data_IF_967922619225
#
_entry.id   IF_967922619225
#
_cell.length_a   1.000
_cell.length_b   1.000
_cell.length_c   1.000
_cell.angle_alpha   90.00
_cell.angle_beta   90.00
_cell.angle_gamma   90.00
#
_symmetry.space_group_name_H-M   'P 1'
#
loop_
_entity.id
_entity.type
_entity.pdbx_description
1 polymer ?
#
# COMPACT_ATOMS: atom_id res chain seq x y z
N UNK A 1 -9.63 1.06 23.35
CA UNK A 1 -9.90 2.03 22.14
C UNK A 1 -9.59 1.57 20.99
N UNK A 2 -10.57 1.45 20.52
CA UNK A 2 -10.25 0.96 18.83
C UNK A 2 -8.97 2.31 18.09
N UNK A 3 -8.00 1.20 18.11
CA UNK A 3 -6.99 1.55 17.14
C UNK A 3 -7.65 2.37 16.14
N UNK A 4 -7.85 4.08 16.15
CA UNK A 4 -8.00 4.86 14.62
C UNK A 4 -7.09 4.48 13.58
N UNK A 5 -7.04 3.69 13.06
CA UNK A 5 -6.76 2.71 11.86
C UNK A 5 -6.98 4.26 10.51
N UNK A 6 -8.11 5.18 11.24
CA UNK A 6 -8.72 6.39 10.30
C UNK A 6 -7.86 7.31 10.37
N UNK A 7 -6.58 7.73 11.18
CA UNK A 7 -5.97 8.89 11.67
C UNK A 7 -4.64 8.69 11.19
N UNK A 8 -4.09 7.04 10.39
CA UNK A 8 -3.01 7.13 9.77
C UNK A 8 -2.81 8.03 8.82
N UNK A 9 -1.14 8.26 8.47
CA UNK A 9 -0.96 9.16 7.39
C UNK A 9 -1.35 8.68 5.94
N UNK A 10 -1.46 7.60 5.87
CA UNK A 10 -2.03 7.15 4.65
C UNK A 10 -3.18 7.13 4.36
N UNK A 11 -4.20 6.91 5.81
CA UNK A 11 -5.72 7.27 5.97
C UNK A 11 -6.09 8.75 5.23
N UNK A 12 -5.15 9.82 5.72
CA UNK A 12 -5.36 11.11 6.00
C UNK A 12 -4.95 11.15 3.80
N UNK A 13 -3.65 10.58 3.40
CA UNK A 13 -3.71 10.84 2.25
C UNK A 13 -4.03 10.02 1.24
N UNK A 14 -4.84 8.98 1.58
CA UNK A 14 -5.71 8.01 0.62
C UNK A 14 -6.92 9.15 0.60
N UNK A 15 -7.79 9.96 1.71
CA UNK A 15 -8.69 10.38 2.31
C UNK A 15 -8.88 11.90 0.98
N UNK A 16 -7.70 12.25 1.10
CA UNK A 16 -7.12 13.59 0.18
C UNK A 16 -7.44 13.48 -1.11
N UNK A 17 -6.85 11.78 -1.79
CA UNK A 17 -6.40 11.94 -2.81
C UNK A 17 -7.77 11.28 -3.64
N UNK A 18 -8.71 10.62 -3.30
CA UNK A 18 -9.74 10.15 -3.43
C UNK A 18 -10.72 11.26 -3.98
N UNK A 19 -10.53 12.81 -3.27
CA UNK A 19 -11.24 14.12 -3.64
C UNK A 19 -12.57 13.73 -3.50
N UNK A 20 -13.08 14.99 -3.12
CA UNK A 20 -14.42 15.61 -3.66
C UNK A 20 -14.65 16.39 -5.04
N UNK A 21 -13.70 17.10 -4.70
CA UNK A 21 -14.21 17.70 -6.46
C UNK A 21 -13.94 17.29 -7.30
N UNK A 22 -14.27 17.43 -8.49
CA UNK A 22 -14.29 17.36 -10.13
C UNK A 22 -12.32 17.16 -10.57
N UNK A 23 -11.81 17.95 -10.15
CA UNK A 23 -10.13 17.95 -10.50
C UNK A 23 -9.36 17.10 -9.89
N UNK A 24 -9.91 16.95 -8.31
CA UNK A 24 -9.24 15.93 -7.63
C UNK A 24 -9.46 14.74 -8.15
N UNK A 25 -10.48 14.36 -8.20
CA UNK A 25 -10.68 13.29 -8.66
C UNK A 25 -10.45 13.05 -10.32
N UNK A 26 -9.90 14.09 -11.01
CA UNK A 26 -9.16 13.66 -12.03
C UNK A 26 -7.87 13.47 -11.73
N UNK A 27 -7.41 13.79 -10.58
CA UNK A 27 -5.66 13.39 -10.33
C UNK A 27 -5.80 12.21 -9.99
N UNK A 28 -6.89 11.84 -9.20
CA UNK A 28 -7.02 10.16 -8.30
C UNK A 28 -7.24 9.33 -10.00
N UNK A 29 -7.91 9.28 -10.59
CA UNK A 29 -8.65 8.69 -11.80
C UNK A 29 -7.14 8.52 -12.40
N UNK A 30 -6.29 9.43 -12.53
CA UNK A 30 -5.08 9.23 -13.51
C UNK A 30 -3.92 8.57 -12.94
N UNK A 31 -3.74 8.94 -11.62
CA UNK A 31 -2.88 8.41 -10.99
C UNK A 31 -3.20 6.59 -10.65
N UNK A 32 -4.35 6.04 -10.08
CA UNK A 32 -4.95 4.52 -10.30
C UNK A 32 -4.71 3.98 -11.72
N UNK A 33 -4.86 4.86 -12.93
CA UNK A 33 -4.48 4.26 -14.36
C UNK A 33 -2.97 4.23 -14.63
N UNK A 34 -1.92 4.53 -13.89
CA UNK A 34 -0.41 3.74 -13.37
C UNK A 34 -0.46 2.93 -12.69
N UNK A 35 -1.33 3.23 -11.40
CA UNK A 35 -1.25 1.71 -10.33
C UNK A 35 -1.67 0.68 -10.80
N UNK A 36 -3.09 0.59 -11.69
CA UNK A 36 -2.87 -0.33 -12.36
C UNK A 36 -2.08 -0.67 -13.58
N UNK A 37 -1.47 0.31 -14.26
CA UNK A 37 -0.54 -0.42 -15.17
C UNK A 37 1.06 -0.72 -14.37
N UNK A 38 1.40 -0.55 -13.53
CA UNK A 38 2.33 -1.01 -13.28
C UNK A 38 2.27 -2.49 -12.49
N UNK A 39 0.36 -2.47 -11.67
CA UNK A 39 0.49 -4.14 -11.36
C UNK A 39 0.38 -4.75 -12.28
N UNK A 40 -0.55 -4.74 -13.66
CA UNK A 40 -0.66 -5.90 -14.10
C UNK A 40 1.00 -5.86 -15.09
N UNK A 41 1.79 -4.89 -15.59
CA UNK A 41 3.09 -5.21 -15.55
C UNK A 41 3.74 -6.60 -14.67
N UNK A 42 3.65 -6.28 -13.22
CA UNK A 42 4.04 -7.19 -12.69
C UNK A 42 3.57 -8.29 -12.72
N UNK A 43 2.09 -8.50 -12.46
CA UNK A 43 1.33 -9.63 -12.59
C UNK A 43 1.98 -10.56 -14.15
N UNK A 44 2.08 -9.98 -15.37
CA UNK A 44 2.18 -10.46 -16.33
C UNK A 44 3.75 -10.53 -16.50
N UNK A 45 4.72 -10.84 -14.95
CA UNK A 45 6.29 -11.26 -15.45
C UNK A 45 7.05 -10.42 -15.34
N UNK A 46 6.87 -9.13 -15.58
CA UNK A 46 7.88 -7.75 -15.77
C UNK A 46 8.62 -7.50 -14.25
N UNK A 47 9.52 -8.21 -13.74
CA UNK A 47 9.84 -8.39 -12.49
C UNK A 47 10.68 -6.87 -12.08
N UNK A 48 11.00 -5.55 -12.89
CA UNK A 48 11.99 -4.40 -12.78
C UNK A 48 11.23 -3.37 -14.18
N UNK A 49 9.86 -3.28 -14.18
CA UNK A 49 9.40 -2.18 -15.20
C UNK A 49 10.19 -0.87 -15.32
N UNK A 50 10.65 -0.81 -16.20
CA UNK A 50 10.97 1.28 -16.52
C UNK A 50 9.77 1.34 -17.04
N UNK A 51 10.15 3.30 -16.96
CA UNK A 51 8.61 3.84 -16.71
C UNK A 51 7.98 4.14 -18.61
N UNK A 52 8.99 3.90 -19.07
CA UNK A 52 8.75 3.56 -19.96
C UNK A 52 7.40 2.06 -20.41
N UNK A 53 7.85 1.39 -19.74
CA UNK A 53 7.30 0.13 -19.69
C UNK A 53 5.67 0.80 -19.28
N UNK A 54 5.79 1.25 -18.12
CA UNK A 54 4.63 1.79 -17.47
C UNK A 54 3.68 2.61 -18.19
N UNK A 55 4.45 3.73 -18.68
CA UNK A 55 3.46 4.27 -19.96
C UNK A 55 2.35 3.96 -20.82
N UNK A 56 3.78 2.99 -21.72
CA UNK A 56 3.01 2.21 -22.77
C UNK A 56 1.80 0.72 -21.96
N UNK A 57 1.62 0.71 -20.71
CA UNK A 57 0.29 -0.11 -20.23
C UNK A 57 -0.32 0.72 -20.11
N UNK A 58 -0.61 1.91 -19.54
CA UNK A 58 -1.51 2.80 -19.14
C UNK A 58 -2.47 2.99 -20.41
N UNK A 59 -3.66 2.95 -19.72
CA UNK A 59 -4.97 3.04 -20.67
C UNK A 59 -6.03 4.01 -20.40
N UNK A 60 -6.35 5.13 -20.94
CA UNK A 60 -6.37 5.17 -22.32
C UNK A 60 -5.22 5.71 -23.15
N UNK A 61 -4.25 6.22 -22.37
CA UNK A 61 -3.14 6.65 -22.76
C UNK A 61 -1.91 7.16 -21.82
N UNK A 62 -0.85 6.60 -21.79
CA UNK A 62 0.12 6.92 -20.86
C UNK A 62 0.85 8.04 -21.59
N UNK A 63 2.12 9.44 -20.84
CA UNK A 63 2.25 9.90 -21.32
C UNK A 63 3.56 10.39 -20.18
N UNK A 64 5.00 10.69 -20.69
CA UNK A 64 5.89 10.95 -19.76
C UNK A 64 5.83 11.94 -18.77
N UNK A 65 5.33 13.11 -19.23
CA UNK A 65 4.59 14.63 -18.32
C UNK A 65 4.23 14.18 -17.12
N UNK A 66 2.77 13.01 -17.54
CA UNK A 66 1.90 12.62 -16.35
C UNK A 66 2.58 11.65 -15.44
N UNK A 67 3.95 10.74 -16.32
CA UNK A 67 4.13 9.96 -15.35
C UNK A 67 4.70 10.70 -14.14
N UNK A 68 5.94 11.99 -14.55
CA UNK A 68 6.40 13.06 -13.76
C UNK A 68 5.52 13.25 -13.05
N UNK A 69 4.39 13.56 -12.98
CA UNK A 69 3.19 14.54 -12.42
C UNK A 69 2.84 13.80 -11.15
N UNK A 70 2.55 12.42 -11.67
CA UNK A 70 2.03 11.12 -10.39
C UNK A 70 3.02 10.67 -9.99
N UNK A 71 3.89 10.23 -10.31
CA UNK A 71 5.20 9.83 -9.30
C UNK A 71 6.81 10.41 -9.61
N UNK A 72 7.63 10.71 -8.64
CA UNK A 72 9.00 11.20 -8.44
C UNK A 72 8.83 12.18 -7.65
N UNK A 73 10.12 12.81 -7.29
CA UNK A 73 10.55 13.71 -6.28
C UNK A 73 9.60 15.20 -6.37
N UNK A 74 8.47 15.26 -7.18
CA UNK A 74 7.79 16.72 -6.96
C UNK A 74 6.19 16.07 -7.57
N UNK A 75 5.84 14.67 -7.00
CA UNK A 75 4.48 14.36 -7.55
C UNK A 75 3.33 15.48 -6.49
N UNK A 76 2.68 16.12 -7.25
CA UNK A 76 1.53 16.19 -6.50
C UNK A 76 1.01 14.89 -5.70
N UNK A 77 0.85 15.41 -4.18
CA UNK A 77 0.42 14.31 -3.46
C UNK A 77 1.19 13.38 -3.01
N UNK A 78 2.15 13.26 -2.73
CA UNK A 78 3.16 12.14 -2.89
C UNK A 78 2.89 11.90 -1.27
N UNK A 79 2.83 10.54 -1.32
CA UNK A 79 2.41 10.26 0.23
C UNK A 79 4.02 10.11 0.96
N UNK A 80 5.48 9.63 -0.15
CA UNK A 80 6.39 10.33 1.24
C UNK A 80 6.65 11.58 1.74
N UNK A 81 6.28 12.62 0.76
CA UNK A 81 5.98 13.95 1.62
C UNK A 81 5.16 14.09 2.29
N UNK A 82 3.92 13.01 2.38
CA UNK A 82 3.11 13.10 3.42
C UNK A 82 3.37 12.79 5.12
N UNK A 83 4.28 11.83 4.84
CA UNK A 83 5.31 11.04 5.87
C UNK A 83 5.99 12.08 6.68
N UNK A 84 7.18 12.31 5.60
CA UNK A 84 7.84 13.76 5.89
C UNK A 84 7.41 14.75 6.82
N UNK A 85 6.29 15.53 6.53
CA UNK A 85 5.49 16.94 7.29
C UNK A 85 4.84 16.20 8.77
N UNK A 86 4.85 14.23 8.78
CA UNK A 86 4.29 14.24 10.24
C UNK A 86 5.63 14.36 10.99
N UNK A 87 5.44 15.46 12.11
CA UNK A 87 6.12 15.41 13.21
C UNK A 87 6.22 14.03 14.03
N UNK A 88 6.72 12.91 13.80
CA UNK A 88 6.64 11.72 14.59
C UNK A 88 7.83 11.06 14.35
N UNK A 89 8.59 10.52 15.29
CA UNK A 89 9.47 9.48 15.09
C UNK A 89 9.42 8.18 13.84
N UNK A 90 8.08 7.52 14.43
CA UNK A 90 7.56 6.58 13.31
C UNK A 90 7.52 6.90 11.78
N UNK A 91 6.82 8.25 11.58
CA UNK A 91 6.72 8.79 10.50
C UNK A 91 7.68 8.64 9.81
N UNK A 92 9.07 9.42 10.40
CA UNK A 92 10.21 9.51 9.49
C UNK A 92 10.96 8.62 9.37
N UNK A 93 10.60 7.32 10.43
CA UNK A 93 11.53 5.82 10.29
C UNK A 93 10.80 5.39 8.39
N UNK A 94 9.16 5.39 8.72
CA UNK A 94 8.75 5.04 7.52
C UNK A 94 9.39 5.69 6.14
N UNK A 95 9.30 7.17 6.12
CA UNK A 95 9.54 7.96 5.53
C UNK A 95 10.68 7.80 4.62
N UNK A 96 12.02 7.33 5.61
CA UNK A 96 13.31 7.38 5.10
C UNK A 96 13.46 5.66 4.53
N UNK A 97 12.23 4.59 5.16
CA UNK A 97 12.83 3.63 4.93
C UNK A 97 12.00 3.37 3.41
N UNK A 98 10.94 4.31 3.01
CA UNK A 98 9.96 3.53 1.88
C UNK A 98 10.65 4.97 0.78
N UNK A 99 11.10 5.85 1.22
CA UNK A 99 11.82 6.84 0.14
C UNK A 99 12.40 5.80 -1.10
N UNK A 100 12.24 6.07 -2.26
CA UNK A 100 12.97 5.43 -3.44
C UNK A 100 13.65 6.75 -3.97
N UNK A 101 14.87 6.31 -5.05
CA UNK A 101 15.42 7.27 -5.90
C UNK A 101 14.58 7.06 -6.90
N UNK A 102 13.98 5.60 -7.28
CA UNK A 102 13.87 5.72 -8.83
C UNK A 102 11.91 6.10 -8.73
N UNK A 103 11.47 6.28 -9.68
CA UNK A 103 9.73 6.79 -9.66
C UNK A 103 9.34 5.81 -10.21
N UNK A 104 9.28 4.60 -10.49
CA UNK A 104 8.80 3.21 -10.51
C UNK A 104 8.72 2.31 -9.31
N UNK A 105 9.75 2.84 -8.74
CA UNK A 105 9.78 2.17 -7.25
C UNK A 105 8.82 2.95 -6.28
N UNK A 106 8.84 4.47 -6.23
CA UNK A 106 8.01 5.10 -5.52
C UNK A 106 6.45 4.39 -5.78
N UNK A 107 5.97 4.30 -7.52
CA UNK A 107 4.91 4.18 -7.66
C UNK A 107 4.12 2.99 -7.27
N UNK A 108 5.30 1.72 -7.30
CA UNK A 108 4.82 0.38 -6.88
C UNK A 108 4.53 0.55 -5.29
N UNK A 109 5.72 1.30 -4.63
CA UNK A 109 5.00 1.28 -3.17
C UNK A 109 3.58 2.11 -2.64
N UNK A 110 3.13 3.47 -3.64
CA UNK A 110 1.67 3.85 -3.63
C UNK A 110 0.81 3.06 -4.03
N UNK A 111 1.05 1.99 -4.91
CA UNK A 111 -0.14 0.50 -5.48
C UNK A 111 0.19 0.03 -5.12
N UNK A 112 0.92 -0.66 -3.96
CA UNK A 112 0.40 -1.59 -2.71
C UNK A 112 0.03 -0.81 -1.84
N UNK A 113 -0.33 0.31 -1.44
CA UNK A 113 -1.21 0.91 -0.51
C UNK A 113 -2.59 1.03 -1.15
N UNK A 114 -2.39 0.82 -2.55
CA UNK A 114 -3.91 1.20 -3.19
C UNK A 114 -4.85 0.01 -3.61
N UNK A 115 -3.40 -1.01 -4.02
CA UNK A 115 -4.23 -2.36 -3.77
C UNK A 115 -4.90 -3.02 -2.57
N UNK A 116 -4.28 -2.77 -1.46
CA UNK A 116 -3.89 -3.15 -0.19
C UNK A 116 -5.68 -2.60 0.77
N UNK A 117 -5.79 -1.24 -0.23
CA UNK A 117 -6.82 -0.75 0.51
C UNK A 117 -8.23 -1.10 0.93
N UNK A 118 -8.37 -2.11 0.12
CA UNK A 118 -9.71 -2.66 0.22
C UNK A 118 -9.83 -4.09 1.34
N UNK A 119 -8.84 -4.45 1.53
CA UNK A 119 -8.48 -5.44 2.72
C UNK A 119 -8.10 -4.87 3.98
N UNK A 120 -7.73 -3.66 3.70
CA UNK A 120 -7.41 -2.57 4.89
C UNK A 120 -9.61 -2.39 5.42
N UNK A 121 -10.29 -2.00 4.22
CA UNK A 121 -11.35 -1.78 4.38
C UNK A 121 -11.84 -2.77 5.52
N UNK A 122 -12.15 -3.92 5.19
CA UNK A 122 -12.76 -5.31 5.68
C UNK A 122 -12.11 -5.99 6.80
N UNK A 123 -10.93 -5.65 6.87
CA UNK A 123 -10.08 -5.41 7.86
C UNK A 123 -10.55 -4.64 9.30
N UNK A 124 -10.37 -3.00 9.15
CA UNK A 124 -10.62 -1.98 9.74
C UNK A 124 -12.94 -2.31 10.15
N UNK A 125 -13.27 -3.00 9.23
CA UNK A 125 -15.07 -3.51 9.53
C UNK A 125 -15.04 -4.65 10.18
N UNK A 126 -14.10 -5.88 10.56
CA UNK A 126 -14.07 -6.72 11.24
C UNK A 126 -13.63 -6.21 12.88
N UNK A 127 -12.65 -5.28 13.33
CA UNK A 127 -12.12 -4.86 14.13
C UNK A 127 -13.57 -4.36 15.13
N UNK A 128 -14.36 -3.49 14.14
CA UNK A 128 -15.45 -2.58 14.84
C UNK A 128 -16.70 -3.73 15.26
N UNK A 129 -16.29 -4.67 14.37
CA UNK A 129 -17.70 -6.30 15.01
C UNK A 129 -17.25 -7.05 15.98
N UNK A 130 -16.21 -7.54 15.63
CA UNK A 130 -15.65 -8.83 16.78
C UNK A 130 -14.65 -8.18 18.18
N UNK A 131 -14.29 -6.85 17.73
CA UNK A 131 -13.69 -6.19 18.96
C UNK A 131 -12.64 -7.12 19.33
N UNK A 132 -11.74 -7.61 18.78
CA UNK A 132 -10.88 -8.99 18.80
C UNK A 132 -9.76 -8.27 20.39
N UNK A 133 -9.01 -9.10 21.03
CA UNK A 133 -7.69 -8.75 21.98
C UNK A 133 -7.15 -8.27 21.09
N UNK A 134 -5.81 -8.13 21.54
CA UNK A 134 -4.27 -7.22 21.21
C UNK A 134 -4.29 -8.75 20.27
N UNK A 135 -3.80 -9.81 20.54
CA UNK A 135 -3.36 -10.87 19.97
C UNK A 135 -4.25 -11.50 18.91
N UNK A 136 -5.59 -11.60 19.04
CA UNK A 136 -6.50 -11.39 17.61
C UNK A 136 -6.47 -10.76 16.83
N UNK A 137 -6.25 -9.64 17.25
CA UNK A 137 -6.11 -8.14 16.21
C UNK A 137 -4.75 -8.25 15.35
N UNK A 138 -3.33 -9.28 15.79
CA UNK A 138 -1.99 -8.78 15.08
C UNK A 138 -2.38 -10.09 14.35
N UNK A 139 -3.06 -11.68 14.60
CA UNK A 139 -3.03 -12.46 13.87
C UNK A 139 -3.88 -11.85 12.49
N UNK A 140 -5.09 -11.05 13.29
CA UNK A 140 -6.28 -11.11 11.99
C UNK A 140 -5.27 -9.95 11.18
N UNK A 141 -4.70 -8.96 11.32
CA UNK A 141 -3.59 -7.63 10.60
C UNK A 141 -2.70 -9.11 9.60
N UNK A 142 -1.90 -9.87 10.07
CA UNK A 142 -0.89 -10.91 9.54
C UNK A 142 -1.64 -11.33 8.12
N UNK A 143 -2.97 -12.25 8.72
CA UNK A 143 -3.91 -12.64 7.60
C UNK A 143 -4.79 -12.05 6.66
N UNK A 144 -4.89 -10.84 7.08
CA UNK A 144 -5.43 -9.78 6.03
C UNK A 144 -3.81 -9.17 5.14
N UNK A 145 -2.40 -9.16 5.35
CA UNK A 145 -2.04 -8.88 4.92
C UNK A 145 -0.89 -10.05 3.69
N UNK A 146 -1.17 -11.24 4.51
CA UNK A 146 -0.88 -12.02 3.97
C UNK A 146 -1.90 -12.54 2.79
N UNK A 147 -3.18 -12.84 2.77
CA UNK A 147 -4.20 -12.99 2.01
C UNK A 147 -4.15 -12.06 0.53
N UNK A 148 -3.90 -10.46 1.13
CA UNK A 148 -3.10 -9.59 -0.06
C UNK A 148 -2.05 -9.86 -0.74
N UNK A 149 -1.00 -10.67 -0.06
CA UNK A 149 -0.22 -10.70 -1.14
C UNK A 149 -0.11 -12.00 -1.88
N UNK A 150 -1.44 -13.10 -1.68
CA UNK A 150 -0.99 -14.33 -2.60
C UNK A 150 -1.87 -13.20 -3.44
N UNK A 151 -2.76 -12.71 -3.58
CA UNK A 151 -3.92 -12.01 -4.52
C UNK A 151 -2.73 -11.34 -5.62
N UNK A 152 -1.84 -10.81 -4.89
CA UNK A 152 -1.20 -9.66 -5.67
C UNK A 152 0.41 -10.18 -5.77
N UNK A 153 0.19 -10.91 -6.31
CA UNK A 153 1.71 -11.94 -5.95
C UNK A 153 2.79 -10.76 -6.66
N UNK A 154 2.79 -10.20 -7.91
CA UNK A 154 3.63 -9.27 -8.35
C UNK A 154 3.97 -8.45 -7.71
N UNK A 155 3.21 -7.83 -7.14
CA UNK A 155 3.21 -6.36 -6.27
C UNK A 155 4.07 -6.55 -4.69
N UNK A 156 3.54 -8.06 -4.47
CA UNK A 156 4.03 -8.81 -3.12
C UNK A 156 5.74 -8.44 -3.35
N UNK A 157 6.13 -9.55 -4.53
CA UNK A 157 7.53 -10.05 -4.49
C UNK A 157 8.35 -8.37 -4.65
N UNK A 158 7.60 -7.49 -5.40
CA UNK A 158 8.70 -6.46 -5.69
C UNK A 158 8.85 -4.97 -4.42
N UNK A 159 10.61 -5.25 -4.97
CA UNK A 159 10.44 -3.72 -3.66
C UNK A 159 11.00 -4.97 -2.27
N UNK A 160 11.88 -6.16 -2.47
CA UNK A 160 12.05 -7.10 -1.75
C UNK A 160 10.95 -7.89 -0.73
N UNK A 161 9.82 -7.79 -1.03
CA UNK A 161 9.14 -8.38 -0.08
C UNK A 161 8.29 -6.85 0.67
N UNK A 162 9.10 -5.63 0.40
CA UNK A 162 8.53 -4.77 1.57
C UNK A 162 6.48 -4.75 1.72
N UNK A 163 6.08 -4.71 2.84
CA UNK A 163 4.83 -4.59 2.68
C UNK A 163 4.31 -3.02 2.36
N UNK A 164 2.67 -3.08 2.32
CA UNK A 164 2.18 -1.72 1.63
C UNK A 164 2.20 -1.20 3.39
N UNK A 165 2.70 0.50 2.79
CA UNK A 165 2.97 1.14 4.48
C UNK A 165 1.69 1.65 5.03
N UNK A 166 0.67 1.44 4.83
CA UNK A 166 -0.74 1.57 5.22
C UNK A 166 -0.87 0.07 6.77
N UNK A 167 -0.08 -1.00 6.01
CA UNK A 167 -0.70 -1.67 6.85
C UNK A 167 0.18 -1.69 8.06
N UNK A 168 2.05 -1.49 7.78
CA UNK A 168 2.85 -0.88 8.97
C UNK A 168 2.54 -0.07 9.85
N UNK A 169 1.55 0.96 8.97
CA UNK A 169 0.83 2.05 10.24
C UNK A 169 0.12 1.37 11.22
N UNK A 170 -0.98 0.65 10.72
CA UNK A 170 -2.46 -0.40 11.23
C UNK A 170 -1.32 -1.36 12.34
N UNK A 171 -0.01 -1.49 11.92
CA UNK A 171 0.37 -2.87 13.23
C UNK A 171 1.19 -1.83 14.56
N UNK A 172 1.56 -0.24 13.85
CA UNK A 172 2.26 0.68 14.76
C UNK A 172 0.79 0.92 15.53
N UNK A 173 -0.24 1.28 15.13
CA UNK A 173 -0.94 1.79 15.87
C UNK A 173 -1.92 0.93 16.68
N UNK A 174 -2.42 -0.30 16.37
CA UNK A 174 -2.20 -1.60 16.83
C UNK A 174 -1.31 -2.00 18.50
N UNK A 175 -0.43 -1.70 18.51
CA UNK A 175 0.37 -1.62 19.56
C UNK A 175 1.84 -0.46 19.47
N UNK A 176 1.18 0.66 20.29
CA UNK A 176 1.45 1.95 20.01
C UNK A 176 2.39 1.88 21.36
N UNK A 177 4.22 1.83 20.84
CA UNK A 177 5.50 2.02 21.49
C UNK A 177 5.70 0.83 22.05
N UNK A 178 5.42 -0.82 21.46
CA UNK A 178 6.03 -1.88 21.57
C UNK A 178 6.72 -2.09 20.19
N UNK A 179 6.09 -1.63 19.29
CA UNK A 179 7.59 -1.37 18.11
C UNK A 179 7.76 -0.26 17.67
N UNK A 180 9.36 -0.89 16.80
CA UNK A 180 9.50 0.72 16.24
C UNK A 180 9.03 0.45 14.64
N UNK A 181 8.90 1.48 13.91
CA UNK A 181 8.66 1.31 12.95
C UNK A 181 8.85 0.03 11.81
N UNK A 182 10.75 0.29 11.92
CA UNK A 182 11.76 -0.66 11.52
C UNK A 182 11.39 -2.35 11.73
N UNK A 183 10.71 -2.50 13.18
CA UNK A 183 10.35 -3.57 13.94
C UNK A 183 9.10 -3.89 12.67
N UNK A 184 8.04 -3.18 13.05
CA UNK A 184 7.22 -3.69 12.46
C UNK A 184 7.37 -3.97 10.98
N UNK A 185 8.02 -2.98 9.69
CA UNK A 185 8.20 -3.59 8.26
C UNK A 185 9.11 -4.74 8.51
N UNK A 186 10.03 -5.57 9.25
CA UNK A 186 10.42 -6.48 9.79
C UNK A 186 10.20 -7.47 9.76
N UNK A 187 8.98 -7.49 10.61
CA UNK A 187 7.79 -8.65 10.96
C UNK A 187 6.90 -9.05 9.60
N UNK A 188 6.25 -7.51 9.19
CA UNK A 188 5.46 -7.27 7.93
C UNK A 188 5.79 -8.01 6.41
N UNK A 189 7.00 -7.56 6.38
CA UNK A 189 7.51 -8.54 5.33
C UNK A 189 8.28 -9.96 5.89
N UNK A 190 7.99 -10.38 6.18
CA UNK A 190 8.53 -11.75 6.43
C UNK A 190 6.73 -12.49 6.37
N UNK A 191 5.70 -11.78 7.25
CA UNK A 191 4.31 -12.39 6.58
C UNK A 191 4.19 -12.46 5.39
N UNK A 192 4.73 -11.15 4.14
CA UNK A 192 4.57 -11.11 3.24
C UNK A 192 5.52 -12.34 2.17
N UNK A 193 6.37 -12.87 2.61
CA UNK A 193 7.58 -14.20 1.97
C UNK A 193 6.58 -14.80 2.72
N UNK A 194 6.07 -15.23 3.66
CA UNK A 194 5.71 -16.43 3.91
C UNK A 194 4.41 -16.78 3.20
N UNK A 195 3.53 -16.07 3.01
CA UNK A 195 2.47 -15.87 1.98
C UNK A 195 2.34 -16.31 0.84
N UNK A 196 3.50 -15.53 0.35
CA UNK A 196 4.58 -16.16 -1.55
C UNK A 196 5.00 -17.36 -1.57
N UNK A 197 5.40 -17.82 -0.22
CA UNK A 197 6.66 -18.90 -0.27
C UNK A 197 5.56 -20.21 0.17
N UNK A 198 4.49 -19.91 1.26
CA UNK A 198 3.78 -21.29 1.36
C UNK A 198 2.43 -21.91 0.31
N UNK A 199 1.66 -23.06 0.29
CA UNK A 199 1.01 -23.39 -0.35
C UNK A 199 -0.29 -22.45 -0.24
N UNK A 200 -0.53 -22.04 -1.09
CA UNK A 200 -1.71 -21.48 -1.16
C UNK A 200 -2.80 -22.47 -0.87
N UNK A 201 -3.78 -21.60 0.25
CA UNK A 201 -4.98 -22.01 0.59
C UNK A 201 -5.96 -21.10 0.39
N UNK A 202 -6.98 -21.32 -1.01
CA UNK A 202 -7.80 -20.70 -1.52
C UNK A 202 -8.78 -20.41 -0.74
N UNK A 203 -9.13 -21.45 0.43
CA UNK A 203 -10.53 -21.38 1.88
C UNK A 203 -10.60 -19.89 2.39
N UNK A 204 -9.63 -19.07 2.66
CA UNK A 204 -9.62 -18.17 3.45
C UNK A 204 -9.86 -16.50 2.82
N UNK A 205 -10.76 -16.70 1.80
CA UNK A 205 -11.61 -14.90 1.75
C UNK A 205 -12.56 -15.14 0.08
N UNK A 206 -13.62 -15.06 0.24
CA UNK A 206 -14.54 -14.70 -0.55
C UNK A 206 -15.00 -13.42 -0.92
N UNK A 207 -13.66 -12.20 -1.65
CA UNK A 207 -14.55 -11.71 -1.50
C UNK A 207 -13.65 -11.44 -3.06
N UNK A 208 -15.07 -11.24 -4.39
CA UNK A 208 -14.66 -10.57 -5.57
C UNK A 208 -15.32 -9.12 -5.48
N UNK A 209 -13.86 -8.14 -5.58
CA UNK A 209 -13.80 -6.92 -5.83
C UNK A 209 -14.53 -6.52 -7.34
N UNK A 210 -15.42 -6.09 -7.99
CA UNK A 210 -15.86 -5.15 -9.54
C UNK A 210 -15.04 -4.40 -9.12
N UNK A 211 -14.06 -4.28 -9.88
CA UNK A 211 -13.12 -2.90 -10.55
C UNK A 211 -14.54 -1.81 -10.89
#
# INVERSE_FOLDING_TARGET
MPARMDDTVSARWRRRLAGVRPDERRHWRTRTAYYAAVDRLLADGVPRPAWFDVIEAVRPKGSRSTFYEVTGAHAKYSLIQDLLAQDGVDSMQLALYYRRTCAVDQLIDEAKVWTYWPYRECLSMRYRVEEPDADASLDLLAATVGAWARRNTGLAIALSCAPPVCAVEDLLVLRPGEYSAVHAMGTLTQVVRDAIGGPADPTRWPVTFAL
#
